data_IF_602089858135
#
_entry.id   IF_602089858135
#
_cell.length_a   1.000
_cell.length_b   1.000
_cell.length_c   1.000
_cell.angle_alpha   90.00
_cell.angle_beta   90.00
_cell.angle_gamma   90.00
#
_symmetry.space_group_name_H-M   'P 1'
#
loop_
_entity.id
_entity.type
_entity.pdbx_description
1 polymer ?
#
# COMPACT_ATOMS: atom_id res chain seq x y z
N UNK A 1 -79.52 30.73 -14.45
CA UNK A 1 -79.42 30.65 -12.52
C UNK A 1 -80.11 29.61 -12.19
N UNK A 2 -79.46 28.80 -11.42
CA UNK A 2 -78.27 28.36 -11.30
C UNK A 2 -78.07 26.73 -11.06
N UNK A 3 -77.20 26.12 -10.90
CA UNK A 3 -75.62 26.70 -10.92
C UNK A 3 -74.97 25.09 -10.59
N UNK A 4 -73.95 24.79 -11.01
CA UNK A 4 -73.26 23.40 -11.43
C UNK A 4 -72.93 22.86 -9.81
N UNK A 5 -73.12 21.70 -9.39
CA UNK A 5 -72.30 21.48 -8.15
C UNK A 5 -71.59 20.29 -8.30
N UNK A 6 -70.18 20.39 -8.10
CA UNK A 6 -69.14 20.06 -8.40
C UNK A 6 -68.90 18.80 -7.25
N UNK A 7 -68.72 17.73 -7.67
CA UNK A 7 -68.58 16.69 -6.91
C UNK A 7 -66.97 16.72 -6.74
N UNK A 8 -66.64 16.95 -5.66
CA UNK A 8 -65.35 17.36 -4.94
C UNK A 8 -65.18 15.59 -3.98
N UNK A 9 -64.38 15.06 -4.78
CA UNK A 9 -63.61 13.72 -4.07
C UNK A 9 -62.60 14.35 -3.44
N UNK A 10 -63.00 14.44 -2.09
CA UNK A 10 -61.78 14.65 -1.29
C UNK A 10 -61.23 13.33 -0.65
N UNK A 11 -60.16 12.94 -1.36
CA UNK A 11 -59.45 12.13 -0.68
C UNK A 11 -58.91 12.67 0.43
N UNK A 12 -59.97 12.38 1.68
CA UNK A 12 -59.24 12.01 3.26
C UNK A 12 -58.24 11.40 3.16
N UNK A 13 -57.17 11.63 3.52
CA UNK A 13 -56.22 10.85 3.69
C UNK A 13 -56.45 10.80 5.12
N UNK A 14 -56.81 9.15 5.52
CA UNK A 14 -57.60 8.83 6.62
C UNK A 14 -56.57 9.03 8.01
N UNK A 15 -56.49 9.99 8.38
CA UNK A 15 -56.00 10.94 10.17
C UNK A 15 -55.83 9.15 10.93
N UNK A 16 -54.65 9.09 11.13
CA UNK A 16 -54.18 7.88 12.14
C UNK A 16 -55.49 7.93 13.50
N UNK A 17 -56.03 7.67 13.08
CA UNK A 17 -57.11 7.05 14.51
C UNK A 17 -56.86 6.91 15.75
N UNK A 18 -56.73 7.85 16.47
CA UNK A 18 -56.12 7.92 17.97
C UNK A 18 -56.76 7.43 19.20
N UNK A 19 -57.85 7.14 18.86
CA UNK A 19 -58.94 5.97 19.08
C UNK A 19 -58.78 4.53 19.58
N UNK A 20 -58.58 4.42 18.21
CA UNK A 20 -58.84 3.42 17.86
C UNK A 20 -57.16 2.32 18.18
N UNK A 21 -56.27 3.01 18.44
CA UNK A 21 -54.60 2.95 18.71
C UNK A 21 -54.87 2.37 20.09
N UNK A 22 -55.42 3.58 20.72
CA UNK A 22 -55.60 3.92 22.33
C UNK A 22 -56.22 1.92 23.15
N UNK A 23 -57.89 1.97 22.09
CA UNK A 23 -57.71 0.55 22.36
C UNK A 23 -56.88 -0.40 22.11
N UNK A 24 -56.26 -0.76 21.09
CA UNK A 24 -55.14 -1.87 20.66
C UNK A 24 -54.12 -1.94 21.64
N UNK A 25 -53.68 -0.69 22.23
CA UNK A 25 -52.70 -0.60 22.98
C UNK A 25 -52.86 -1.39 24.42
N UNK A 26 -53.70 -0.81 24.63
CA UNK A 26 -54.77 -1.21 26.09
C UNK A 26 -54.55 -2.78 26.23
N UNK A 27 -55.60 -2.85 25.05
CA UNK A 27 -56.03 -4.97 24.95
C UNK A 27 -54.30 -5.16 25.10
N UNK A 28 -52.88 -4.78 24.53
CA UNK A 28 -52.04 -5.47 23.97
C UNK A 28 -50.81 -5.26 25.10
N UNK A 29 -51.00 -4.46 25.85
CA UNK A 29 -50.16 -3.68 27.05
C UNK A 29 -49.13 -4.53 27.43
N UNK A 30 -49.63 -6.05 27.82
CA UNK A 30 -48.87 -7.06 28.64
C UNK A 30 -48.07 -7.36 27.67
N UNK A 31 -48.25 -7.67 26.14
CA UNK A 31 -47.64 -7.88 24.83
C UNK A 31 -46.57 -7.16 24.47
N UNK A 32 -47.02 -5.69 24.46
CA UNK A 32 -46.02 -4.52 24.31
C UNK A 32 -45.10 -4.52 25.64
N UNK A 33 -44.78 -4.18 26.76
CA UNK A 33 -44.49 -4.85 27.94
C UNK A 33 -43.47 -5.94 27.76
N UNK A 34 -43.91 -6.54 27.71
CA UNK A 34 -43.09 -8.10 27.34
C UNK A 34 -41.98 -8.41 26.17
N UNK A 35 -42.63 -7.79 25.20
CA UNK A 35 -41.45 -7.27 24.09
C UNK A 35 -40.40 -6.16 24.54
N UNK A 36 -40.69 -4.72 24.97
CA UNK A 36 -40.37 -4.20 25.90
C UNK A 36 -38.82 -4.53 26.71
N UNK A 37 -39.69 -5.98 27.70
CA UNK A 37 -38.57 -6.60 28.87
C UNK A 37 -37.66 -7.20 28.14
N UNK A 38 -37.93 -7.86 26.93
CA UNK A 38 -37.32 -8.92 26.13
C UNK A 38 -35.92 -7.88 25.25
N UNK A 39 -36.43 -6.77 24.48
CA UNK A 39 -35.87 -6.58 23.58
C UNK A 39 -34.72 -5.58 24.49
N UNK A 40 -34.81 -5.08 25.99
CA UNK A 40 -34.19 -4.27 26.72
C UNK A 40 -32.88 -5.27 27.46
N UNK A 41 -33.77 -6.49 27.59
CA UNK A 41 -32.53 -7.56 28.47
C UNK A 41 -31.73 -8.28 27.33
N UNK A 42 -32.63 -8.23 26.01
CA UNK A 42 -31.52 -8.92 25.34
C UNK A 42 -30.51 -8.04 24.75
N UNK A 43 -30.50 -6.56 24.88
CA UNK A 43 -29.62 -5.45 24.99
C UNK A 43 -28.53 -5.50 25.90
N UNK A 44 -28.77 -5.41 27.09
CA UNK A 44 -28.30 -5.51 28.50
C UNK A 44 -27.82 -6.59 28.04
N UNK A 45 -27.82 -8.26 28.32
CA UNK A 45 -26.93 -9.27 27.81
C UNK A 45 -25.91 -9.22 26.93
N UNK A 46 -25.59 -8.16 25.57
CA UNK A 46 -25.29 -8.09 24.62
C UNK A 46 -24.09 -7.20 25.42
N UNK A 47 -24.74 -6.36 25.75
CA UNK A 47 -23.18 -4.91 26.56
C UNK A 47 -22.60 -5.81 27.34
N UNK A 48 -23.35 -6.92 28.07
CA UNK A 48 -22.62 -7.70 29.30
C UNK A 48 -21.52 -8.64 28.90
N UNK A 49 -21.89 -8.83 27.77
CA UNK A 49 -21.09 -10.34 27.00
C UNK A 49 -20.04 -9.96 26.08
N UNK A 50 -20.40 -8.61 25.66
CA UNK A 50 -19.15 -7.87 24.50
C UNK A 50 -18.13 -7.54 25.10
N UNK A 51 -16.86 -8.35 24.68
CA UNK A 51 -15.62 -7.93 25.34
C UNK A 51 -15.18 -6.45 24.39
N UNK A 52 -14.55 -5.19 25.30
CA UNK A 52 -14.30 -4.20 24.95
C UNK A 52 -13.09 -3.84 23.66
N UNK A 53 -13.04 -3.07 22.97
CA UNK A 53 -11.81 -3.15 22.12
C UNK A 53 -11.47 -1.95 22.28
N UNK A 54 -10.49 -1.63 22.11
CA UNK A 54 -9.73 -0.21 22.56
C UNK A 54 -8.80 -0.49 21.47
N UNK A 55 -8.38 1.17 20.99
CA UNK A 55 -7.61 1.67 19.87
C UNK A 55 -6.51 2.50 20.20
N UNK A 56 -5.68 2.48 19.40
CA UNK A 56 -4.50 3.87 19.87
C UNK A 56 -3.88 3.84 18.43
N UNK A 57 -3.83 5.84 18.63
CA UNK A 57 -3.44 5.68 17.39
C UNK A 57 -1.91 6.88 17.64
N UNK A 58 -1.62 7.21 16.30
CA UNK A 58 -0.40 8.22 16.16
C UNK A 58 -0.26 8.70 14.99
N UNK A 59 -0.10 10.00 15.22
CA UNK A 59 0.27 11.00 13.98
C UNK A 59 1.65 11.13 13.63
N UNK A 60 1.76 10.58 12.56
CA UNK A 60 3.32 11.17 12.11
C UNK A 60 3.18 11.66 10.70
N UNK A 61 4.11 12.90 10.70
CA UNK A 61 4.53 13.95 9.54
C UNK A 61 5.64 13.00 8.67
N UNK A 62 5.44 13.09 7.18
CA UNK A 62 6.32 12.42 6.61
C UNK A 62 7.45 13.55 6.09
N UNK A 63 8.49 13.31 6.16
CA UNK A 63 9.51 14.46 5.66
C UNK A 63 9.70 13.66 3.75
N UNK A 64 9.10 14.10 3.01
CA UNK A 64 9.22 13.94 1.67
C UNK A 64 10.27 15.42 1.16
N UNK A 65 11.33 15.01 1.39
CA UNK A 65 11.93 15.55 -0.20
C UNK A 65 11.68 15.08 -1.19
N UNK A 66 11.27 16.58 -2.11
CA UNK A 66 11.12 16.23 -3.44
C UNK A 66 12.71 16.61 -4.33
N UNK A 67 13.36 14.95 -4.65
CA UNK A 67 14.80 14.93 -5.30
C UNK A 67 14.79 15.61 -6.77
N UNK A 68 13.41 15.38 -7.34
CA UNK A 68 13.21 15.30 -8.74
C UNK A 68 13.06 16.81 -9.44
N UNK A 69 12.70 17.81 -8.39
CA UNK A 69 12.31 18.86 -8.93
C UNK A 69 13.82 19.95 -8.98
N UNK A 70 15.07 19.26 -8.27
CA UNK A 70 16.31 19.67 -8.43
C UNK A 70 17.32 19.71 -9.80
N UNK A 71 16.63 18.98 -10.76
CA UNK A 71 17.33 18.68 -12.22
C UNK A 71 15.89 19.46 -13.23
N UNK A 72 15.09 20.29 -13.02
CA UNK A 72 14.45 20.89 -13.92
C UNK A 72 13.76 20.16 -14.80
N UNK A 73 13.30 19.24 -14.55
CA UNK A 73 12.40 18.00 -15.56
C UNK A 73 10.95 18.47 -14.97
N UNK A 74 10.28 19.73 -15.29
CA UNK A 74 8.97 19.36 -14.96
C UNK A 74 8.30 18.71 -15.57
N UNK A 75 8.06 17.30 -14.73
CA UNK A 75 6.95 16.03 -15.00
C UNK A 75 5.83 17.21 -14.78
N UNK A 76 4.47 16.90 -16.09
CA UNK A 76 2.92 17.00 -15.45
C UNK A 76 2.50 17.03 -14.63
N UNK A 77 2.33 17.85 -14.03
CA UNK A 77 1.94 17.54 -12.21
C UNK A 77 0.47 16.88 -12.33
N UNK A 78 0.90 15.29 -11.78
CA UNK A 78 -0.34 14.57 -11.61
C UNK A 78 0.68 13.73 -9.96
N UNK A 79 -0.18 14.38 -8.96
CA UNK A 79 0.09 13.43 -7.66
C UNK A 79 0.95 12.72 -6.89
N UNK A 80 2.18 13.08 -7.22
CA UNK A 80 3.57 12.67 -7.10
C UNK A 80 3.17 12.12 -5.18
N UNK A 81 2.65 13.36 -4.70
CA UNK A 81 2.09 13.52 -3.52
C UNK A 81 1.47 12.21 -2.65
N UNK A 82 0.78 11.89 -3.36
CA UNK A 82 -0.08 10.60 -3.05
C UNK A 82 0.57 9.41 -3.64
N UNK A 83 1.67 9.15 -4.38
CA UNK A 83 2.24 8.16 -4.78
C UNK A 83 3.05 7.85 -3.70
N UNK A 84 3.85 8.82 -3.06
CA UNK A 84 4.59 8.82 -1.80
C UNK A 84 4.27 8.45 -0.74
N UNK A 85 2.90 8.31 -0.18
CA UNK A 85 2.37 8.49 0.88
C UNK A 85 1.68 7.09 0.87
N UNK A 86 1.11 6.87 0.04
CA UNK A 86 0.95 5.20 -0.58
C UNK A 86 2.14 3.77 -0.47
N UNK A 87 3.47 4.69 -0.57
CA UNK A 87 4.15 3.58 -0.48
C UNK A 87 4.50 4.05 0.83
N UNK A 88 4.84 4.85 1.52
CA UNK A 88 4.91 4.46 2.88
C UNK A 88 3.85 4.35 3.70
N UNK A 89 2.56 4.38 3.30
CA UNK A 89 1.93 3.29 3.77
C UNK A 89 2.04 2.07 3.50
N UNK A 90 2.15 1.43 2.54
CA UNK A 90 2.65 0.10 2.16
C UNK A 90 4.02 -0.53 2.73
N UNK A 91 4.70 0.27 3.13
CA UNK A 91 6.08 0.03 4.01
C UNK A 91 5.80 -0.36 5.06
N UNK A 92 5.07 0.94 5.90
CA UNK A 92 4.58 0.46 7.17
C UNK A 92 3.83 -0.77 7.60
N UNK A 93 2.93 -1.26 6.19
CA UNK A 93 2.51 -2.43 6.33
C UNK A 93 2.59 -3.69 6.08
N UNK A 94 3.69 -3.73 4.99
CA UNK A 94 5.16 -4.33 5.16
C UNK A 94 5.26 -5.72 5.95
N UNK A 95 5.12 -7.07 5.86
CA UNK A 95 5.67 -7.89 6.60
C UNK A 95 7.36 -7.88 7.05
N UNK A 96 7.74 -7.11 6.29
CA UNK A 96 9.45 -7.01 6.36
C UNK A 96 9.28 -6.04 7.77
N UNK A 97 8.81 -5.25 7.60
CA UNK A 97 8.89 -4.16 8.61
C UNK A 97 7.92 -4.67 9.60
N UNK A 98 7.07 -5.36 9.97
CA UNK A 98 5.82 -5.75 10.77
C UNK A 98 7.06 -6.46 11.76
N UNK A 99 7.36 -7.92 10.99
CA UNK A 99 8.73 -8.38 11.67
C UNK A 99 9.49 -7.87 12.79
N UNK A 100 9.98 -6.68 11.89
CA UNK A 100 11.22 -6.17 12.66
C UNK A 100 10.22 -5.40 14.07
N UNK A 101 9.30 -5.01 14.09
CA UNK A 101 8.35 -4.82 14.83
C UNK A 101 8.32 -5.66 16.27
N UNK A 102 7.72 -6.60 15.32
CA UNK A 102 7.51 -8.18 16.52
C UNK A 102 8.70 -8.65 17.21
N UNK A 103 9.81 -8.38 16.69
CA UNK A 103 11.17 -8.11 17.15
C UNK A 103 11.61 -7.51 18.30
N UNK A 104 11.14 -5.96 18.24
CA UNK A 104 10.78 -5.16 19.32
C UNK A 104 10.20 -4.94 20.67
N UNK A 105 9.39 -6.35 20.72
CA UNK A 105 8.07 -6.71 20.97
C UNK A 105 8.08 -7.64 21.98
N UNK A 106 7.95 -7.48 23.19
CA UNK A 106 7.77 -8.70 24.21
C UNK A 106 6.63 -9.31 24.33
N UNK A 107 6.03 -9.68 22.18
CA UNK A 107 4.48 -10.20 22.92
C UNK A 107 4.69 -11.52 22.59
N UNK A 108 5.57 -12.43 22.62
CA UNK A 108 5.67 -13.99 21.83
C UNK A 108 5.31 -14.75 23.05
N UNK A 109 4.78 -14.13 24.19
CA UNK A 109 3.70 -15.03 25.14
C UNK A 109 2.66 -14.45 25.24
N UNK A 110 1.37 -14.93 25.07
CA UNK A 110 0.37 -14.17 25.17
C UNK A 110 -0.10 -15.07 27.13
N UNK A 111 -0.73 -14.22 27.79
CA UNK A 111 -0.48 -14.50 29.20
C UNK A 111 -2.78 -14.03 29.57
N UNK A 112 -3.22 -15.06 29.46
CA UNK A 112 -4.35 -15.14 29.84
C UNK A 112 -5.53 -15.80 31.22
N UNK A 113 -6.36 -15.32 31.62
CA UNK A 113 -7.12 -15.26 32.75
C UNK A 113 -8.66 -15.98 32.42
N UNK A 114 -9.01 -17.30 32.33
CA UNK A 114 -10.23 -17.60 32.21
C UNK A 114 -11.55 -17.11 32.82
N UNK A 115 -12.41 -15.91 32.82
CA UNK A 115 -13.25 -15.78 33.39
C UNK A 115 -14.68 -16.74 33.38
N UNK A 116 -15.71 -16.69 33.77
CA UNK A 116 -16.83 -17.09 33.93
C UNK A 116 -17.29 -17.14 32.30
N UNK A 117 -17.38 -16.06 31.62
CA UNK A 117 -17.77 -15.80 30.37
C UNK A 117 -16.89 -15.39 29.78
N UNK A 118 -16.49 -14.68 30.32
CA UNK A 118 -14.66 -13.51 28.97
C UNK A 118 -13.36 -14.22 29.53
N UNK A 119 -12.66 -14.01 28.56
CA UNK A 119 -11.33 -14.43 28.33
C UNK A 119 -10.80 -12.72 28.44
N UNK A 120 -10.15 -13.11 29.14
CA UNK A 120 -9.34 -11.20 29.47
C UNK A 120 -7.57 -11.71 29.07
N UNK A 121 -7.08 -10.94 28.14
CA UNK A 121 -5.14 -11.11 28.40
C UNK A 121 -4.71 -10.06 29.46
N UNK A 122 -4.01 -10.62 29.89
CA UNK A 122 -3.13 -10.28 31.13
C UNK A 122 -1.82 -9.74 30.50
N UNK A 123 -1.49 -8.72 29.57
CA UNK A 123 -0.37 -8.26 29.20
C UNK A 123 0.16 -7.06 30.63
N UNK A 124 1.97 -7.39 29.93
CA UNK A 124 2.16 -6.86 31.15
C UNK A 124 1.77 -6.98 32.91
N UNK A 125 0.53 -7.41 33.16
CA UNK A 125 -0.05 -7.41 34.35
C UNK A 125 -0.48 -8.99 34.36
N UNK A 126 0.24 -9.87 34.29
CA UNK A 126 0.16 -11.12 33.97
C UNK A 126 0.60 -11.59 35.44
N UNK A 127 -0.25 -12.15 36.46
CA UNK A 127 0.03 -12.90 37.96
C UNK A 127 1.36 -14.22 37.63
N UNK A 128 1.89 -14.10 36.40
CA UNK A 128 2.65 -15.59 36.15
C UNK A 128 3.68 -15.07 34.97
N UNK A 129 5.13 -15.60 34.92
CA UNK A 129 5.79 -15.20 34.00
C UNK A 129 6.52 -16.32 33.55
N UNK A 130 6.56 -17.09 32.17
CA UNK A 130 7.05 -18.23 32.15
C UNK A 130 8.30 -18.04 31.53
N UNK A 131 9.19 -18.17 31.88
CA UNK A 131 11.05 -18.46 31.40
C UNK A 131 11.27 -19.91 30.65
N UNK A 132 12.24 -19.54 29.65
CA UNK A 132 12.38 -20.70 28.83
C UNK A 132 13.74 -20.04 27.88
N UNK A 133 14.55 -21.37 27.84
CA UNK A 133 15.72 -21.37 26.72
C UNK A 133 15.15 -21.31 25.81
N UNK A 134 14.19 -22.21 25.49
CA UNK A 134 13.70 -22.46 23.67
C UNK A 134 12.76 -23.04 23.67
N UNK A 135 11.71 -22.00 22.86
CA UNK A 135 10.18 -22.64 22.75
C UNK A 135 9.91 -23.82 21.55
N UNK A 136 9.59 -24.89 21.31
CA UNK A 136 10.19 -25.72 20.25
C UNK A 136 8.46 -25.82 19.57
N UNK A 137 9.09 -25.52 18.09
CA UNK A 137 7.50 -25.02 17.33
C UNK A 137 6.40 -26.10 17.44
N UNK A 138 6.47 -27.11 18.03
CA UNK A 138 5.11 -27.94 17.98
C UNK A 138 4.31 -27.46 19.79
N UNK A 139 5.00 -26.59 19.97
CA UNK A 139 3.93 -26.28 21.56
C UNK A 139 3.65 -24.79 20.83
N UNK A 140 3.88 -24.55 20.09
CA UNK A 140 3.12 -22.38 19.19
C UNK A 140 1.52 -22.90 18.70
N UNK A 141 1.22 -21.49 19.63
CA UNK A 141 -0.36 -21.60 19.20
C UNK A 141 -1.54 -22.46 19.90
N UNK A 142 -0.56 -23.77 20.68
CA UNK A 142 -1.54 -24.13 21.80
C UNK A 142 -1.17 -23.76 23.29
N UNK A 143 -2.70 -23.63 23.40
CA UNK A 143 -3.23 -23.41 25.03
C UNK A 143 -2.16 -23.93 26.22
N UNK A 144 -1.83 -23.40 26.75
CA UNK A 144 -0.85 -24.08 28.13
C UNK A 144 -1.86 -23.88 29.64
N UNK A 145 -2.42 -24.53 29.92
CA UNK A 145 -3.57 -23.95 31.06
C UNK A 145 -2.64 -24.64 32.58
N UNK A 146 -2.76 -23.36 33.33
CA UNK A 146 -2.49 -23.14 34.93
C UNK A 146 -3.38 -23.32 35.67
N UNK A 147 -4.01 -24.39 36.43
CA UNK A 147 -5.01 -24.10 37.67
C UNK A 147 -3.99 -24.24 38.71
N UNK A 148 -4.58 -23.10 39.22
CA UNK A 148 -3.94 -22.51 41.14
C UNK A 148 -4.68 -23.38 41.62
N UNK A 149 -3.97 -24.28 42.88
CA UNK A 149 -4.42 -24.81 43.90
C UNK A 149 -4.46 -23.72 45.22
N UNK A 150 -5.78 -23.39 45.61
CA UNK A 150 -5.21 -22.02 47.02
C UNK A 150 -4.64 -22.45 48.13
N UNK A 151 -4.40 -21.80 48.51
CA UNK A 151 -2.71 -21.87 49.20
C UNK A 151 -1.92 -22.70 49.00
N UNK A 152 -1.77 -22.91 47.87
CA UNK A 152 -0.07 -23.94 48.38
C UNK A 152 0.27 -23.41 47.23
N UNK A 153 1.80 -23.63 46.88
CA UNK A 153 3.13 -23.14 46.19
C UNK A 153 2.84 -24.20 45.07
N UNK A 154 1.87 -25.00 45.12
CA UNK A 154 1.89 -25.98 43.39
C UNK A 154 0.60 -25.78 42.57
N UNK A 155 0.53 -25.84 41.62
CA UNK A 155 -0.21 -25.66 40.36
C UNK A 155 -0.42 -27.34 39.43
N UNK A 156 -1.43 -26.94 38.92
CA UNK A 156 -1.99 -28.29 37.82
C UNK A 156 -1.30 -27.70 36.68
N UNK A 157 -0.94 -28.23 35.87
CA UNK A 157 -0.51 -27.77 34.78
C UNK A 157 -1.07 -29.11 33.05
N UNK A 158 -2.20 -28.03 32.19
CA UNK A 158 -2.02 -29.34 31.02
C UNK A 158 -1.82 -28.21 29.89
N UNK A 159 -1.51 -29.20 28.47
CA UNK A 159 -0.97 -29.08 27.46
C UNK A 159 -2.36 -28.75 26.64
N UNK A 160 -2.95 -28.10 25.97
CA UNK A 160 -4.16 -27.71 25.49
C UNK A 160 -5.75 -28.52 26.42
N UNK A 161 -6.94 -28.74 25.52
CA UNK A 161 -7.52 -29.31 26.26
C UNK A 161 -7.36 -30.69 26.53
N UNK A 162 -7.11 -31.15 26.18
CA UNK A 162 -7.18 -32.82 26.01
C UNK A 162 -5.66 -33.36 26.69
N UNK A 163 -5.11 -32.47 27.39
CA UNK A 163 -3.65 -33.01 27.81
C UNK A 163 -3.80 -33.39 29.39
N UNK A 164 -3.51 -34.49 29.58
CA UNK A 164 -3.13 -35.09 30.94
C UNK A 164 -2.60 -33.65 32.14
N UNK A 165 -2.79 -33.79 33.31
CA UNK A 165 -2.89 -32.79 34.14
C UNK A 165 -1.63 -33.29 34.92
N UNK A 166 -0.17 -32.26 35.01
CA UNK A 166 0.57 -32.59 35.61
C UNK A 166 0.67 -31.42 37.05
N UNK A 167 0.93 -32.24 38.31
CA UNK A 167 1.43 -31.05 39.32
C UNK A 167 3.04 -30.88 39.03
N UNK A 168 3.34 -29.66 39.41
CA UNK A 168 3.91 -28.86 39.07
C UNK A 168 4.44 -27.42 40.75
N UNK A 169 5.42 -27.31 40.78
CA UNK A 169 5.13 -25.69 41.83
C UNK A 169 6.19 -24.85 40.78
N UNK A 170 5.83 -23.83 41.38
CA UNK A 170 6.58 -22.40 41.23
C UNK A 170 8.08 -22.26 41.32
N UNK A 171 8.98 -21.79 39.93
CA UNK A 171 10.65 -21.35 40.77
C UNK A 171 11.28 -22.83 40.12
N UNK A 172 10.55 -24.06 40.13
CA UNK A 172 10.97 -25.17 39.15
C UNK A 172 11.20 -25.71 37.66
N UNK A 173 11.99 -26.33 37.66
CA UNK A 173 11.82 -26.87 35.83
C UNK A 173 10.56 -27.92 35.51
N UNK A 174 9.85 -27.25 34.85
CA UNK A 174 8.85 -27.97 33.95
C UNK A 174 9.11 -28.88 33.10
N UNK A 175 8.66 -30.20 32.87
CA UNK A 175 9.09 -30.65 31.51
C UNK A 175 7.53 -31.08 30.77
N UNK A 176 7.09 -30.15 29.59
CA UNK A 176 5.48 -30.81 29.25
C UNK A 176 5.93 -30.91 27.68
N UNK A 177 6.12 -32.03 27.33
CA UNK A 177 6.05 -32.80 25.99
C UNK A 177 7.09 -32.31 25.05
N UNK A 178 8.28 -32.67 26.24
CA UNK A 178 9.80 -32.24 25.47
C UNK A 178 9.85 -31.18 25.98
N UNK A 179 9.39 -30.29 26.00
CA UNK A 179 9.52 -28.58 26.14
C UNK A 179 9.67 -28.27 28.39
N UNK A 180 10.75 -27.44 28.05
CA UNK A 180 11.53 -27.13 29.22
C UNK A 180 11.06 -25.80 29.74
N UNK A 181 10.56 -25.80 30.67
CA UNK A 181 10.04 -23.72 31.44
C UNK A 181 10.22 -23.57 32.29
N UNK A 182 10.25 -22.77 33.26
CA UNK A 182 10.06 -22.19 34.52
C UNK A 182 8.81 -21.40 34.69
N UNK A 183 8.11 -21.42 35.67
CA UNK A 183 6.81 -20.69 35.71
C UNK A 183 7.18 -19.80 37.16
N UNK A 184 7.58 -18.62 36.98
CA UNK A 184 7.73 -17.38 38.24
C UNK A 184 6.55 -16.67 38.75
N UNK A 185 6.34 -16.83 39.95
CA UNK A 185 5.52 -15.70 40.30
C UNK A 185 5.92 -14.00 39.88
N UNK A 186 5.05 -13.41 39.21
CA UNK A 186 4.85 -12.76 38.98
C UNK A 186 4.26 -11.20 40.44
N UNK A 187 4.58 -10.04 40.06
CA UNK A 187 4.64 -8.74 41.33
C UNK A 187 3.15 -8.90 41.47
N UNK A 188 2.14 -8.81 40.29
CA UNK A 188 0.52 -9.44 40.33
C UNK A 188 -0.10 -10.52 40.93
N UNK A 189 0.78 -11.16 41.32
CA UNK A 189 0.31 -12.91 41.61
C UNK A 189 -0.55 -12.34 43.34
N UNK A 190 -1.46 -12.81 42.84
CA UNK A 190 -2.75 -13.24 44.40
C UNK A 190 -2.61 -14.59 44.48
N UNK A 191 -2.16 -14.85 45.65
CA UNK A 191 -2.70 -15.99 46.02
C UNK A 191 -3.59 -16.43 46.78
N UNK A 192 -4.56 -15.72 46.66
CA UNK A 192 -6.42 -16.20 47.11
C UNK A 192 -6.87 -15.99 46.01
N UNK A 193 -6.00 -15.93 44.93
CA UNK A 193 -7.29 -15.92 43.08
C UNK A 193 -7.23 -17.28 42.81
N UNK A 194 -8.31 -17.59 42.59
CA UNK A 194 -8.88 -18.50 41.93
C UNK A 194 -9.46 -19.36 40.39
N UNK A 195 -9.00 -18.48 39.90
CA UNK A 195 -9.53 -17.78 38.41
C UNK A 195 -8.64 -19.17 37.62
N UNK A 196 -8.67 -20.00 36.77
CA UNK A 196 -7.64 -20.45 35.43
C UNK A 196 -7.40 -19.86 34.68
N UNK A 197 -6.19 -19.88 34.48
CA UNK A 197 -4.96 -19.01 33.89
C UNK A 197 -4.68 -19.94 32.25
N UNK A 198 -4.41 -19.41 31.50
CA UNK A 198 -3.68 -20.12 30.37
C UNK A 198 -2.37 -19.15 29.99
N UNK A 199 -1.31 -20.17 29.25
CA UNK A 199 -0.89 -18.93 28.44
C UNK A 199 -0.12 -19.52 26.90
N UNK A 200 -0.10 -18.80 25.90
CA UNK A 200 0.14 -19.13 24.57
C UNK A 200 1.19 -18.90 23.87
N UNK A 201 2.22 -19.76 23.66
CA UNK A 201 3.76 -19.32 22.62
C UNK A 201 3.05 -19.25 21.34
N UNK A 202 3.26 -17.78 20.85
CA UNK A 202 2.52 -17.22 19.78
C UNK A 202 3.51 -17.69 18.67
N UNK A 203 3.24 -18.29 18.10
CA UNK A 203 3.99 -18.62 15.87
C UNK A 203 4.46 -17.11 15.69
N UNK A 204 5.28 -16.68 15.00
CA UNK A 204 5.83 -15.62 14.12
C UNK A 204 4.99 -15.28 13.33
N UNK A 205 4.51 -16.37 12.44
CA UNK A 205 2.97 -16.26 11.82
C UNK A 205 1.70 -15.63 12.47
N UNK A 206 1.34 -16.31 13.38
CA UNK A 206 0.57 -15.87 14.25
C UNK A 206 0.16 -14.15 14.82
N UNK A 207 1.86 -14.17 14.68
CA UNK A 207 1.61 -12.75 15.17
C UNK A 207 1.96 -11.68 14.27
N UNK A 208 2.38 -12.39 12.92
CA UNK A 208 2.27 -11.23 11.77
C UNK A 208 1.23 -10.92 11.30
N UNK A 209 -0.07 -12.47 11.25
CA UNK A 209 -1.00 -11.89 10.84
C UNK A 209 -1.99 -11.19 11.77
N UNK A 210 -2.26 -11.31 13.32
CA UNK A 210 -2.42 -10.45 14.30
C UNK A 210 -2.11 -8.64 13.84
N UNK A 211 -0.78 -8.77 13.65
CA UNK A 211 -0.65 -7.33 13.52
C UNK A 211 -1.14 -7.04 12.13
N UNK A 212 -1.07 -7.45 11.38
CA UNK A 212 -1.82 -7.18 9.60
C UNK A 212 -2.90 -6.84 9.70
N UNK A 213 -3.88 -8.24 10.62
CA UNK A 213 -5.35 -7.60 10.41
C UNK A 213 -5.83 -6.73 11.47
N UNK A 214 -5.10 -6.08 12.18
CA UNK A 214 -5.59 -5.45 13.30
C UNK A 214 -4.62 -3.58 13.32
N UNK A 215 -3.94 -3.50 12.60
CA UNK A 215 -3.31 -2.37 12.41
C UNK A 215 -3.56 -1.30 10.76
N UNK A 216 -4.74 -0.47 11.21
CA UNK A 216 -4.87 0.24 10.26
C UNK A 216 -3.93 1.87 9.91
N UNK A 217 -3.65 1.86 8.52
CA UNK A 217 -2.81 3.21 8.27
C UNK A 217 -3.63 3.98 7.16
N UNK A 218 -3.69 5.02 7.42
CA UNK A 218 -4.59 6.04 6.50
C UNK A 218 -3.87 7.35 6.55
N UNK A 219 -4.01 7.68 5.48
CA UNK A 219 -3.31 9.36 5.11
C UNK A 219 -4.50 10.50 5.78
N UNK A 220 -4.02 11.53 6.96
CA UNK A 220 -4.89 12.29 7.53
C UNK A 220 -4.88 13.57 6.69
N UNK A 221 -3.83 13.95 6.34
CA UNK A 221 -3.79 15.12 5.01
C UNK A 221 -2.59 15.30 4.67
N UNK A 222 -2.98 14.74 2.83
CA UNK A 222 -1.97 14.27 1.80
C UNK A 222 -1.08 15.69 1.46
N UNK A 223 -1.77 17.59 1.61
CA UNK A 223 -1.20 18.66 1.71
C UNK A 223 -0.27 18.65 2.64
N UNK A 224 -0.70 18.15 4.12
CA UNK A 224 1.02 18.18 5.27
C UNK A 224 1.52 16.78 5.23
N UNK A 225 1.25 16.05 4.32
CA UNK A 225 2.23 14.81 4.23
C UNK A 225 2.37 14.01 5.30
N UNK A 226 0.79 13.96 6.36
CA UNK A 226 0.47 13.20 7.38
C UNK A 226 -0.13 11.85 7.51
N UNK A 227 0.03 11.06 7.97
CA UNK A 227 -0.45 9.71 8.14
C UNK A 227 -1.14 9.22 9.23
N UNK A 228 -1.89 8.57 10.18
CA UNK A 228 -2.40 7.69 10.80
C UNK A 228 -2.09 6.75 10.83
N UNK A 229 -1.52 6.16 11.87
CA UNK A 229 -1.33 4.87 12.10
C UNK A 229 -2.06 4.49 13.75
N UNK A 230 -3.14 3.58 13.59
CA UNK A 230 -4.13 3.21 14.40
C UNK A 230 -3.89 1.52 14.71
N UNK A 231 -4.13 0.73 15.82
CA UNK A 231 -4.00 -0.35 15.94
C UNK A 231 -5.66 -1.10 16.93
N UNK A 232 -6.27 -1.48 17.14
CA UNK A 232 -7.12 -2.28 17.65
C UNK A 232 -6.68 -3.73 18.40
N UNK A 233 -7.06 -3.39 19.74
CA UNK A 233 -6.65 -4.60 20.57
C UNK A 233 -7.96 -4.98 21.71
N UNK A 234 -8.12 -5.83 22.05
CA UNK A 234 -9.19 -6.38 23.74
C UNK A 234 -8.09 -5.47 24.62
N UNK A 235 -6.48 -5.75 24.67
CA UNK A 235 -5.93 -4.98 25.71
C UNK A 235 -5.53 -3.58 25.49
N UNK A 236 -5.76 -2.15 25.98
CA UNK A 236 -5.44 -1.18 25.84
C UNK A 236 -4.03 -0.44 26.03
N UNK A 237 -3.30 -1.00 26.78
CA UNK A 237 -1.68 -0.74 27.40
C UNK A 237 -0.86 -1.67 26.01
N UNK A 238 -1.83 -2.96 25.62
CA UNK A 238 -1.37 -3.07 24.42
C UNK A 238 -1.06 -2.93 23.00
N UNK A 239 -2.41 -2.39 23.04
CA UNK A 239 -2.48 -1.49 21.54
C UNK A 239 -1.73 -0.40 21.83
N UNK A 240 -1.44 0.41 23.30
CA UNK A 240 -0.55 1.62 23.33
C UNK A 240 0.74 1.39 22.44
N UNK A 241 1.39 0.37 23.34
CA UNK A 241 2.96 -0.28 23.04
C UNK A 241 2.77 -0.17 22.07
N UNK A 242 1.93 -1.61 21.03
CA UNK A 242 2.13 -1.39 19.68
C UNK A 242 2.52 -0.28 19.00
N UNK A 243 1.29 0.60 18.80
CA UNK A 243 1.50 1.66 18.11
C UNK A 243 3.10 2.56 18.82
N UNK A 244 3.03 2.94 19.88
CA UNK A 244 4.34 3.68 19.98
C UNK A 244 5.54 3.00 19.43
N UNK A 245 6.16 1.50 19.69
CA UNK A 245 6.50 0.86 18.89
C UNK A 245 6.50 0.97 17.53
N UNK A 246 6.09 0.65 16.53
CA UNK A 246 5.69 1.40 14.76
C UNK A 246 6.40 2.57 14.78
N UNK A 247 5.74 3.39 16.05
CA UNK A 247 6.55 4.72 15.44
C UNK A 247 7.53 4.67 15.43
N UNK A 248 8.31 4.57 16.72
CA UNK A 248 9.71 4.97 17.11
C UNK A 248 10.69 4.31 16.54
N UNK A 249 10.05 2.84 15.66
CA UNK A 249 10.84 1.92 14.32
C UNK A 249 10.65 2.69 13.28
N UNK A 250 9.42 2.90 13.03
CA UNK A 250 9.55 3.84 11.78
C UNK A 250 10.25 5.21 11.45
N UNK A 251 10.94 5.44 12.17
CA UNK A 251 11.64 6.93 11.99
C UNK A 251 13.13 6.17 11.87
N UNK A 252 13.41 5.39 12.36
CA UNK A 252 14.68 4.59 12.27
C UNK A 252 14.35 4.08 11.58
N UNK A 253 13.60 3.12 10.89
CA UNK A 253 13.76 2.27 9.83
C UNK A 253 13.94 3.57 8.64
N UNK A 254 13.02 4.57 8.19
CA UNK A 254 12.83 5.05 7.43
C UNK A 254 14.81 5.86 6.96
N UNK A 255 15.23 6.72 7.96
CA UNK A 255 16.28 6.74 8.06
C UNK A 255 17.64 6.12 7.42
N UNK A 256 17.62 4.84 8.20
CA UNK A 256 18.27 3.52 7.53
C UNK A 256 18.17 2.84 5.97
N UNK A 257 16.78 3.53 5.58
CA UNK A 257 16.42 3.30 4.17
C UNK A 257 16.59 4.30 3.21
N UNK A 258 16.65 5.71 3.83
CA UNK A 258 17.40 6.65 3.44
C UNK A 258 19.12 6.81 2.95
N UNK A 259 19.68 6.70 4.12
CA UNK A 259 21.03 6.28 4.01
C UNK A 259 21.44 5.06 2.97
N UNK A 260 20.71 3.67 2.71
CA UNK A 260 21.60 3.20 1.97
C UNK A 260 21.19 3.81 0.99
N UNK A 261 19.73 4.62 0.59
CA UNK A 261 19.85 4.59 -0.69
C UNK A 261 20.69 5.88 -1.14
N UNK A 262 21.15 6.70 -0.82
CA UNK A 262 22.47 8.10 -0.53
C UNK A 262 23.77 7.11 -0.73
N UNK A 263 23.96 6.02 -0.54
CA UNK A 263 25.04 5.09 -0.39
C UNK A 263 25.23 4.17 -1.46
N UNK A 264 23.89 3.66 -2.13
CA UNK A 264 24.06 3.43 -3.16
C UNK A 264 23.80 4.73 -4.61
N UNK A 265 23.75 5.72 -4.18
CA UNK A 265 23.42 6.43 -5.68
C UNK A 265 25.32 6.93 -5.36
N UNK A 266 26.16 7.17 -3.99
CA UNK A 266 27.81 7.54 -4.69
C UNK A 266 28.15 6.58 -4.78
N UNK A 267 27.77 5.05 -4.51
CA UNK A 267 28.28 4.29 -5.42
C UNK A 267 28.05 4.04 -7.26
N UNK A 268 27.06 4.14 -7.45
CA UNK A 268 26.96 4.49 -8.63
C UNK A 268 27.35 5.57 -9.42
N UNK A 269 27.45 6.83 -8.89
CA UNK A 269 28.31 8.32 -9.01
C UNK A 269 29.63 7.65 -9.16
N UNK A 270 30.57 7.02 -8.18
CA UNK A 270 31.96 6.17 -8.22
C UNK A 270 32.22 5.46 -9.34
N UNK A 271 30.95 4.31 -10.08
CA UNK A 271 31.21 3.95 -11.07
C UNK A 271 31.04 4.75 -12.25
N UNK A 272 30.40 5.54 -12.32
CA UNK A 272 30.12 6.49 -13.99
C UNK A 272 31.11 7.18 -13.75
N UNK A 273 32.24 7.68 -13.00
CA UNK A 273 33.05 8.42 -13.14
C UNK A 273 34.44 7.91 -13.60
N UNK A 274 34.53 6.71 -12.63
CA UNK A 274 35.65 5.93 -13.07
C UNK A 274 35.24 5.04 -14.76
N UNK A 275 34.25 4.99 -15.12
CA UNK A 275 33.95 4.33 -16.66
C UNK A 275 34.25 5.74 -17.47
N UNK A 276 34.47 7.01 -17.19
CA UNK A 276 34.44 8.40 -17.94
C UNK A 276 35.79 8.79 -17.97
N UNK A 277 36.71 8.37 -16.86
CA UNK A 277 38.02 8.18 -16.63
C UNK A 277 38.45 7.87 -17.43
N UNK A 278 38.05 6.00 -17.85
CA UNK A 278 38.51 5.12 -18.81
C UNK A 278 38.32 5.08 -20.22
N UNK A 279 37.12 6.00 -20.34
CA UNK A 279 36.94 7.03 -22.00
C UNK A 279 37.85 7.96 -22.12
N UNK A 280 38.12 8.93 -21.57
CA UNK A 280 39.05 10.32 -20.98
C UNK A 280 40.63 9.20 -21.61
N UNK A 281 41.09 8.34 -20.70
CA UNK A 281 42.31 7.91 -21.49
C UNK A 281 42.29 6.93 -22.53
N UNK A 282 40.90 6.68 -22.83
CA UNK A 282 40.91 5.65 -24.32
C UNK A 282 41.11 7.26 -25.25
N UNK A 283 40.13 8.24 -25.38
CA UNK A 283 40.77 9.30 -25.91
C UNK A 283 41.76 9.69 -26.13
N UNK A 284 43.06 9.89 -24.92
CA UNK A 284 44.25 10.36 -24.99
C UNK A 284 44.83 9.38 -25.64
N UNK A 285 45.05 8.18 -25.85
CA UNK A 285 45.88 6.82 -25.86
C UNK A 285 45.85 7.15 -27.58
N UNK A 286 44.26 7.31 -28.05
CA UNK A 286 43.95 7.87 -29.41
C UNK A 286 44.72 9.10 -30.05
N UNK A 287 44.51 10.35 -29.15
CA UNK A 287 45.34 11.43 -29.82
C UNK A 287 46.94 11.44 -29.93
N UNK A 288 47.64 10.43 -28.85
CA UNK A 288 48.55 10.43 -28.69
C UNK A 288 49.19 9.84 -30.04
N UNK A 289 48.64 7.87 -30.17
CA UNK A 289 48.81 7.47 -31.29
C UNK A 289 48.41 8.18 -32.69
N UNK A 290 47.58 8.85 -33.47
CA UNK A 290 47.11 9.31 -34.18
C UNK A 290 48.50 10.54 -34.80
N UNK A 291 48.83 11.27 -33.06
CA UNK A 291 50.01 12.34 -33.51
C UNK A 291 51.53 11.40 -33.75
N UNK A 292 51.62 10.46 -32.95
CA UNK A 292 52.76 9.74 -33.41
C UNK A 292 52.99 8.84 -35.09
N UNK A 293 51.58 8.73 -35.57
CA UNK A 293 51.57 7.63 -36.58
C UNK A 293 51.68 9.23 -37.90
N UNK A 294 50.87 10.13 -38.02
CA UNK A 294 51.08 11.07 -38.26
C UNK A 294 52.64 12.06 -38.86
N UNK A 295 53.49 11.79 -37.93
CA UNK A 295 53.95 12.91 -38.06
C UNK A 295 54.18 14.28 -38.20
N UNK A 296 53.46 15.00 -37.98
CA UNK A 296 52.96 16.21 -37.98
C UNK A 296 54.14 17.13 -37.63
N UNK A 297 54.36 17.92 -37.73
CA UNK A 297 55.30 19.10 -37.05
C UNK A 297 54.30 19.84 -37.07
N UNK A 298 52.88 20.10 -37.12
CA UNK A 298 52.39 21.05 -36.31
C UNK A 298 51.15 20.49 -35.76
N UNK A 299 51.60 19.67 -34.48
CA UNK A 299 50.90 19.09 -34.37
C UNK A 299 48.90 19.69 -33.45
N UNK A 300 49.38 21.09 -33.26
CA UNK A 300 48.48 21.62 -32.35
C UNK A 300 46.99 22.22 -33.53
N UNK A 301 47.71 22.20 -35.25
CA UNK A 301 46.86 23.11 -35.95
C UNK A 301 46.24 21.65 -36.44
N UNK A 302 46.53 20.34 -36.56
CA UNK A 302 46.25 19.00 -37.56
C UNK A 302 44.95 18.89 -36.38
N UNK A 303 45.76 18.91 -35.33
CA UNK A 303 44.55 18.30 -33.71
C UNK A 303 42.92 19.54 -33.81
N UNK A 304 43.25 20.81 -34.15
CA UNK A 304 42.36 21.46 -34.26
C UNK A 304 41.06 21.83 -35.44
N UNK A 305 41.89 20.83 -36.67
CA UNK A 305 41.09 20.45 -38.15
C UNK A 305 40.21 19.23 -37.81
N UNK A 306 40.89 18.27 -36.87
CA UNK A 306 40.61 17.49 -36.87
C UNK A 306 39.34 17.08 -35.97
N UNK A 307 39.23 17.93 -34.50
CA UNK A 307 38.04 18.21 -33.87
C UNK A 307 37.29 18.98 -34.22
N UNK A 308 37.51 19.87 -35.43
CA UNK A 308 36.61 20.66 -35.98
C UNK A 308 35.72 19.61 -36.67
N UNK A 309 36.27 18.82 -37.81
CA UNK A 309 35.66 17.70 -38.18
C UNK A 309 34.96 16.73 -37.17
N UNK A 310 35.27 16.79 -36.51
CA UNK A 310 34.89 15.26 -35.62
C UNK A 310 33.75 16.59 -35.27
N UNK A 311 33.60 17.03 -34.04
CA UNK A 311 32.00 18.33 -33.83
C UNK A 311 31.33 18.42 -35.18
N UNK A 312 31.68 18.75 -36.67
CA UNK A 312 30.88 18.66 -37.67
C UNK A 312 30.31 16.95 -37.67
N UNK A 313 31.02 16.08 -38.23
CA UNK A 313 30.31 14.72 -38.46
C UNK A 313 29.80 14.43 -37.25
N UNK A 314 29.50 14.98 -35.87
CA UNK A 314 28.56 14.62 -34.91
C UNK A 314 27.10 15.62 -34.33
N UNK A 315 27.64 17.01 -35.22
CA UNK A 315 26.55 17.28 -35.61
C UNK A 315 25.48 17.06 -36.47
N UNK A 316 26.04 16.72 -37.68
CA UNK A 316 25.33 16.17 -38.69
C UNK A 316 24.97 14.64 -38.54
N UNK A 317 25.30 13.82 -37.54
CA UNK A 317 24.97 12.35 -37.18
C UNK A 317 23.49 12.56 -36.35
N UNK A 318 23.92 14.22 -35.70
CA UNK A 318 22.97 14.16 -34.35
C UNK A 318 21.99 14.84 -35.22
N UNK A 319 21.88 15.67 -36.31
CA UNK A 319 20.88 16.31 -37.14
C UNK A 319 20.35 14.70 -37.72
N UNK A 320 21.07 13.95 -38.53
CA UNK A 320 20.48 12.81 -39.18
C UNK A 320 19.43 11.60 -38.42
N UNK A 321 20.11 11.32 -37.08
CA UNK A 321 19.53 10.94 -35.69
C UNK A 321 17.97 11.47 -35.82
N UNK A 322 17.91 12.92 -35.29
CA UNK A 322 16.53 13.21 -35.25
C UNK A 322 15.96 13.10 -36.14
N UNK A 323 16.25 13.26 -37.61
CA UNK A 323 15.25 12.89 -39.10
C UNK A 323 14.92 11.49 -38.89
N UNK A 324 15.66 10.82 -38.80
CA UNK A 324 15.33 9.61 -38.47
C UNK A 324 14.12 9.16 -37.44
N UNK A 325 14.16 9.82 -36.67
CA UNK A 325 13.14 9.39 -34.97
C UNK A 325 12.16 10.12 -35.54
N UNK A 326 11.78 11.28 -36.04
CA UNK A 326 11.05 12.45 -36.46
C UNK A 326 10.33 11.58 -37.89
N UNK A 327 10.92 10.53 -39.01
CA UNK A 327 10.65 9.55 -39.56
C UNK A 327 9.70 8.66 -39.27
N UNK A 328 10.30 8.20 -38.10
CA UNK A 328 9.61 6.91 -37.50
C UNK A 328 8.26 6.75 -36.63
N UNK A 329 8.35 8.29 -36.03
CA UNK A 329 7.02 9.06 -35.85
C UNK A 329 6.14 9.24 -36.85
N UNK A 330 6.30 9.72 -37.71
CA UNK A 330 5.60 10.04 -38.93
C UNK A 330 4.96 8.61 -39.51
N UNK A 331 5.98 7.52 -39.53
CA UNK A 331 5.64 5.97 -40.41
C UNK A 331 4.51 5.09 -39.16
N UNK A 332 4.58 5.39 -37.90
CA UNK A 332 3.81 4.78 -36.93
C UNK A 332 2.49 5.80 -36.91
N UNK A 333 2.57 7.36 -37.19
CA UNK A 333 1.47 8.06 -37.33
C UNK A 333 0.44 7.55 -38.41
N UNK A 334 1.10 7.21 -39.55
CA UNK A 334 0.63 7.18 -40.82
C UNK A 334 0.10 5.79 -40.81
N UNK A 335 0.74 4.38 -39.91
CA UNK A 335 0.26 2.97 -39.75
C UNK A 335 -1.37 3.28 -38.76
N UNK A 336 -0.98 4.33 -37.76
CA UNK A 336 -2.79 4.32 -37.18
C UNK A 336 -3.78 5.19 -37.64
N UNK A 337 -3.59 5.58 -39.18
CA UNK A 337 -4.64 6.75 -39.79
C UNK A 337 -4.87 7.88 -39.35
N UNK A 338 -4.08 8.25 -38.36
CA UNK A 338 -3.75 9.79 -37.92
C UNK A 338 -2.86 10.64 -38.14
N UNK A 339 -2.81 11.42 -39.27
CA UNK A 339 -2.01 12.06 -40.13
C UNK A 339 -1.72 13.24 -39.54
N UNK A 340 -1.39 13.47 -38.36
CA UNK A 340 -1.15 14.76 -37.47
C UNK A 340 0.38 15.27 -37.88
N UNK A 341 0.75 15.95 -38.74
CA UNK A 341 2.00 16.28 -38.73
C UNK A 341 2.41 17.42 -37.88
N UNK A 342 3.62 17.32 -37.15
CA UNK A 342 4.41 18.17 -36.72
C UNK A 342 4.59 18.94 -37.35
N UNK A 343 5.25 20.31 -36.87
CA UNK A 343 5.86 21.53 -37.86
C UNK A 343 7.34 21.16 -38.09
N UNK A 344 7.93 20.29 -37.01
CA UNK A 344 9.43 20.31 -37.61
C UNK A 344 9.50 19.10 -38.31
N UNK A 345 8.18 17.86 -38.64
CA UNK A 345 8.17 17.02 -39.32
C UNK A 345 8.19 17.91 -41.08
N UNK A 346 7.18 18.77 -41.02
CA UNK A 346 6.94 19.29 -42.62
C UNK A 346 8.22 19.93 -43.22
N UNK A 347 9.17 20.56 -42.18
CA UNK A 347 10.21 21.17 -42.65
C UNK A 347 11.75 20.02 -42.76
N UNK A 348 11.73 19.04 -42.71
CA UNK A 348 12.85 18.16 -42.88
C UNK A 348 12.17 16.86 -44.43
N UNK A 349 10.73 16.94 -44.60
CA UNK A 349 10.43 16.13 -45.70
C UNK A 349 10.31 16.99 -47.22
N UNK A 350 10.80 16.34 -48.16
CA UNK A 350 10.93 16.74 -49.25
C UNK A 350 9.25 17.60 -49.74
N UNK A 351 9.64 19.04 -50.73
CA UNK A 351 7.75 19.18 -50.88
C UNK A 351 7.07 18.31 -51.55
N UNK A 352 7.46 17.93 -52.37
CA UNK A 352 6.43 15.95 -52.76
C UNK A 352 5.35 15.43 -51.60
N UNK A 353 6.34 14.94 -50.98
CA UNK A 353 5.94 14.56 -49.60
C UNK A 353 4.85 14.78 -48.89
N UNK A 354 5.26 16.12 -48.49
CA UNK A 354 4.77 17.16 -47.58
C UNK A 354 2.92 17.87 -48.53
N UNK A 355 2.36 17.45 -49.64
CA UNK A 355 1.55 17.93 -50.92
C UNK A 355 0.90 16.74 -50.46
N UNK A 356 1.29 14.84 -50.63
CA UNK A 356 1.10 13.94 -50.74
C UNK A 356 0.02 13.65 -49.29
N UNK A 357 1.10 13.64 -47.88
CA UNK A 357 0.20 14.04 -46.88
C UNK A 357 -0.51 14.51 -46.33
N UNK A 358 -0.75 16.00 -47.05
CA UNK A 358 -1.78 16.68 -47.04
C UNK A 358 -2.98 16.39 -47.68
N UNK A 359 -2.34 15.84 -48.66
CA UNK A 359 -3.88 15.28 -49.47
C UNK A 359 -4.24 13.90 -48.77
N UNK A 360 -3.38 13.26 -48.47
CA UNK A 360 -3.97 12.28 -47.50
C UNK A 360 -4.77 12.34 -46.50
N UNK A 361 -4.43 13.40 -45.35
CA UNK A 361 -5.22 14.18 -44.64
C UNK A 361 -6.87 15.26 -44.93
N UNK A 362 -6.49 14.99 -46.17
CA UNK A 362 -7.88 15.77 -46.36
C UNK A 362 -8.91 14.58 -46.94
N UNK A 363 -8.08 13.88 -47.38
CA UNK A 363 -8.87 12.57 -48.13
C UNK A 363 -9.45 11.36 -46.52
N UNK A 364 -8.73 11.27 -45.37
CA UNK A 364 -9.42 10.77 -44.28
C UNK A 364 -10.39 11.69 -43.43
N UNK A 365 -10.30 12.55 -43.38
CA UNK A 365 -11.08 13.63 -43.22
C UNK A 365 -12.23 13.71 -43.79
N UNK A 366 -12.55 13.17 -44.73
CA UNK A 366 -13.62 13.26 -45.99
C UNK A 366 -14.00 11.79 -45.66
N UNK A 367 -13.59 11.06 -45.58
CA UNK A 367 -13.78 9.64 -45.28
C UNK A 367 -14.42 9.67 -43.94
N UNK A 368 -14.16 10.36 -42.84
CA UNK A 368 -14.72 10.25 -41.54
C UNK A 368 -16.02 11.08 -41.54
N UNK A 369 -15.64 11.96 -42.54
CA UNK A 369 -17.46 13.15 -42.52
C UNK A 369 -18.44 11.98 -42.78
N UNK A 370 -18.25 11.13 -44.43
CA UNK A 370 -18.66 10.32 -44.99
C UNK A 370 -18.86 9.35 -44.61
N UNK A 371 -18.12 8.44 -43.06
CA UNK A 371 -19.07 7.86 -42.45
C UNK A 371 -19.73 7.77 -41.38
N UNK A 372 -19.75 9.57 -41.08
CA UNK A 372 -20.85 9.60 -40.06
C UNK A 372 -22.14 10.11 -40.71
N UNK A 373 -22.04 9.85 -42.06
CA UNK A 373 -23.75 10.06 -42.70
C UNK A 373 -24.13 8.95 -43.90
N UNK A 374 -23.13 8.24 -44.01
CA UNK A 374 -23.23 6.98 -44.76
C UNK A 374 -22.98 5.91 -43.95
N UNK A 375 -23.94 4.39 -44.55
CA UNK A 375 -23.27 3.08 -44.15
C UNK A 375 -22.03 2.71 -44.93
N UNK A 376 -21.04 2.03 -44.54
CA UNK A 376 -20.27 1.62 -45.17
C UNK A 376 -19.90 1.05 -46.52
N UNK A 377 -21.22 0.23 -46.62
CA UNK A 377 -22.08 -0.08 -48.29
C UNK A 377 -21.59 0.91 -49.39
N UNK A 378 -22.10 1.55 -49.21
CA UNK A 378 -22.91 3.16 -50.15
C UNK A 378 -21.18 3.23 -51.02
N UNK A 379 -21.54 2.91 -52.14
CA UNK A 379 -20.55 3.07 -53.49
C UNK A 379 -19.99 4.22 -53.46
N UNK A 380 -20.25 5.52 -52.54
CA UNK A 380 -19.23 6.81 -52.40
C UNK A 380 -18.18 6.59 -51.80
N UNK A 381 -18.65 5.76 -50.41
CA UNK A 381 -17.50 5.73 -49.40
C UNK A 381 -16.76 4.88 -49.80
N UNK A 382 -16.89 3.78 -50.48
CA UNK A 382 -16.22 2.14 -51.29
C UNK A 382 -15.28 2.91 -52.18
N UNK A 383 -15.43 4.02 -52.96
CA UNK A 383 -14.26 4.61 -54.11
C UNK A 383 -13.84 5.46 -53.17
N UNK A 384 -14.08 6.54 -52.33
CA UNK A 384 -13.18 6.81 -50.95
C UNK A 384 -12.42 6.08 -50.87
N UNK A 385 -12.23 5.12 -50.38
CA UNK A 385 -11.88 3.95 -49.53
C UNK A 385 -10.43 3.81 -50.30
N UNK A 386 -10.84 3.21 -51.72
CA UNK A 386 -10.15 2.80 -52.70
C UNK A 386 -8.82 3.67 -52.96
N UNK A 387 -9.37 5.70 -53.17
CA UNK A 387 -8.68 6.32 -53.78
C UNK A 387 -7.39 6.56 -52.41
N UNK A 388 -8.35 6.28 -51.28
CA UNK A 388 -7.63 6.72 -49.78
C UNK A 388 -6.12 5.38 -50.38
N UNK A 389 -6.69 4.32 -50.09
CA UNK A 389 -5.30 3.27 -50.13
C UNK A 389 -4.70 3.38 -51.29
N UNK A 390 -4.98 3.62 -52.49
CA UNK A 390 -4.14 4.22 -53.58
C UNK A 390 -3.12 5.26 -53.66
N UNK A 391 -3.56 6.38 -52.77
CA UNK A 391 -2.72 7.36 -52.42
C UNK A 391 -1.45 7.07 -51.31
N UNK A 392 -2.03 6.19 -50.17
CA UNK A 392 -1.00 5.56 -48.87
C UNK A 392 -0.20 4.45 -49.68
N UNK A 393 -0.45 4.08 -50.64
CA UNK A 393 0.72 3.11 -50.90
C UNK A 393 1.82 3.94 -51.80
N UNK A 394 1.45 5.24 -52.57
CA UNK A 394 2.68 6.24 -52.83
C UNK A 394 3.05 6.91 -52.05
N UNK A 395 2.70 6.77 -50.59
CA UNK A 395 3.71 7.92 -49.65
C UNK A 395 4.02 7.22 -48.91
#
# INVERSE_FOLDING_TARGET
MESREHIKVESEIEGIDLNKLKVVLKKNLIWIIGFFVIINSAAYLTIRWTKDVFESESELKLDIKQDATELGIKTLVEDQNLNIISGEIEQIKSKVFLNRVIDSLDINIGYFSIGKVLVDEKYKYSPIQVVAEAFPVHIHDIPIYINFNAGSDNFEIKLGEEGEPQKSGFGKPIVLDGFKFIVNKSRSFDPSATDDYYFIVHSRESLLNYLTENITVEPLNFNANTIKISFRDFNALKAHTIVSKIDSLYINYSNEQKNLANKQKIEWLNNELSQVEHKMEGFENYFENFTLRNKSNNVDEDLKRTIYLINKIDSQRFELNKRLNELNVLIENLSKNNPELSITQKQFLPSYLNTDLEQLKKMIVAKNQLSLSYNEITFAFRQKENELNALKDQV
#
